data_IF_787156748014
#
_entry.id   IF_787156748014
#
_cell.length_a   1.000
_cell.length_b   1.000
_cell.length_c   1.000
_cell.angle_alpha   90.00
_cell.angle_beta   90.00
_cell.angle_gamma   90.00
#
_symmetry.space_group_name_H-M   'P 1'
#
loop_
_entity.id
_entity.type
_entity.pdbx_description
1 polymer ?
#
# COMPACT_ATOMS: atom_id res chain seq x y z
N UNK A 1 -66.51 -15.52 9.44
CA UNK A 1 -66.01 -16.28 11.33
C UNK A 1 -65.01 -16.98 10.26
N UNK A 2 -64.25 -16.56 9.50
CA UNK A 2 -62.82 -17.10 8.79
C UNK A 2 -61.77 -16.56 8.20
N UNK A 3 -60.82 -15.63 9.30
CA UNK A 3 -60.02 -14.74 9.05
C UNK A 3 -58.50 -14.97 10.06
N UNK A 4 -58.81 -15.37 10.87
CA UNK A 4 -57.41 -15.90 11.73
C UNK A 4 -56.67 -16.92 10.99
N UNK A 5 -56.82 -17.64 10.93
CA UNK A 5 -56.31 -19.51 10.50
C UNK A 5 -54.51 -18.68 9.20
N UNK A 6 -54.87 -18.32 8.70
CA UNK A 6 -53.60 -17.98 7.30
C UNK A 6 -52.29 -17.20 8.11
N UNK A 7 -52.84 -16.19 9.21
CA UNK A 7 -51.66 -15.35 9.63
C UNK A 7 -50.91 -16.21 10.49
N UNK A 8 -51.48 -17.14 11.14
CA UNK A 8 -50.53 -18.27 12.51
C UNK A 8 -49.64 -19.09 11.37
N UNK A 9 -49.82 -19.54 9.79
CA UNK A 9 -49.38 -20.66 9.47
C UNK A 9 -48.16 -19.84 8.90
N UNK A 10 -48.06 -18.80 8.43
CA UNK A 10 -46.72 -18.08 7.72
C UNK A 10 -45.88 -17.72 8.98
N UNK A 11 -46.33 -17.21 9.95
CA UNK A 11 -45.55 -16.89 11.70
C UNK A 11 -44.86 -18.23 12.01
N UNK A 12 -45.47 -19.88 11.82
CA UNK A 12 -44.74 -21.08 12.52
C UNK A 12 -43.56 -21.17 11.63
N UNK A 13 -43.85 -20.95 9.82
CA UNK A 13 -42.70 -21.36 9.01
C UNK A 13 -41.80 -20.00 9.33
N UNK A 14 -41.93 -19.03 9.72
CA UNK A 14 -40.51 -18.13 9.92
C UNK A 14 -39.74 -18.35 10.93
N UNK A 15 -40.67 -18.79 12.02
CA UNK A 15 -40.40 -19.32 13.52
C UNK A 15 -39.59 -20.46 13.57
N UNK A 16 -39.57 -21.64 12.16
CA UNK A 16 -39.08 -22.82 12.41
C UNK A 16 -37.68 -22.86 11.49
N UNK A 17 -37.60 -21.74 10.34
CA UNK A 17 -36.53 -21.36 9.51
C UNK A 17 -35.34 -20.45 10.65
N UNK A 18 -35.96 -19.58 11.68
CA UNK A 18 -35.38 -19.02 12.43
C UNK A 18 -34.35 -19.71 13.38
N UNK A 19 -35.13 -20.97 13.88
CA UNK A 19 -34.18 -22.39 14.62
C UNK A 19 -33.78 -22.92 14.25
N UNK A 20 -34.05 -23.18 12.59
CA UNK A 20 -32.32 -24.25 12.06
C UNK A 20 -31.60 -23.31 11.21
N UNK A 21 -31.43 -21.93 11.09
CA UNK A 21 -30.71 -21.15 11.27
C UNK A 21 -29.83 -20.52 12.16
N UNK A 22 -30.57 -20.59 13.50
CA UNK A 22 -29.27 -20.73 14.89
C UNK A 22 -28.64 -22.05 14.74
N UNK A 23 -29.55 -23.45 14.85
CA UNK A 23 -28.53 -24.37 15.13
C UNK A 23 -27.73 -24.52 13.83
N UNK A 24 -27.66 -23.99 12.82
CA UNK A 24 -26.31 -24.02 11.54
C UNK A 24 -25.28 -23.78 12.48
N UNK A 25 -25.83 -21.57 12.65
CA UNK A 25 -24.90 -21.38 13.48
C UNK A 25 -23.95 -21.79 14.66
N UNK A 26 -24.77 -22.23 15.44
CA UNK A 26 -24.06 -23.34 16.94
C UNK A 26 -23.14 -24.50 16.45
N UNK A 27 -23.10 -25.33 15.06
CA UNK A 27 -22.66 -26.52 14.85
C UNK A 27 -21.50 -25.83 13.68
N UNK A 28 -21.51 -24.81 12.99
CA UNK A 28 -20.47 -23.77 12.78
C UNK A 28 -19.61 -23.24 13.72
N UNK A 29 -19.95 -23.39 15.14
CA UNK A 29 -19.31 -22.65 16.00
C UNK A 29 -18.49 -23.83 17.12
N UNK A 30 -18.87 -24.94 16.66
CA UNK A 30 -18.40 -26.09 17.68
C UNK A 30 -17.58 -26.65 16.75
N UNK A 31 -17.27 -26.71 15.65
CA UNK A 31 -16.07 -27.03 14.84
C UNK A 31 -15.22 -26.24 15.05
N UNK A 32 -14.79 -25.21 14.71
CA UNK A 32 -13.52 -24.39 15.64
C UNK A 32 -12.73 -24.23 16.82
N UNK A 33 -13.32 -25.50 17.46
CA UNK A 33 -12.74 -25.34 18.90
C UNK A 33 -11.84 -26.72 18.99
N UNK A 34 -11.57 -27.83 18.26
CA UNK A 34 -10.98 -29.03 18.40
C UNK A 34 -9.82 -29.05 17.69
N UNK A 35 -9.30 -28.21 16.56
CA UNK A 35 -8.06 -27.80 17.06
C UNK A 35 -7.08 -26.80 17.23
N UNK A 36 -6.26 -27.33 18.33
CA UNK A 36 -5.21 -26.39 19.32
C UNK A 36 -4.53 -27.92 19.30
N UNK A 37 -3.05 -27.54 18.51
CA UNK A 37 -2.06 -28.64 18.81
C UNK A 37 -1.09 -28.28 19.91
N UNK A 38 -0.28 -29.55 20.91
CA UNK A 38 0.41 -28.65 21.68
C UNK A 38 1.63 -28.38 21.39
N UNK A 39 1.96 -27.01 22.45
CA UNK A 39 3.25 -26.37 22.34
C UNK A 39 4.61 -27.02 22.81
N UNK A 40 5.01 -27.32 21.86
CA UNK A 40 7.09 -28.19 22.16
C UNK A 40 7.49 -26.85 22.22
N UNK A 41 8.01 -27.37 23.62
CA UNK A 41 9.32 -26.46 24.11
C UNK A 41 10.71 -26.77 23.31
N UNK A 42 10.96 -25.71 22.69
CA UNK A 42 12.25 -25.15 22.35
C UNK A 42 13.50 -25.44 23.25
N UNK A 43 14.17 -26.65 23.51
CA UNK A 43 15.41 -26.38 24.81
C UNK A 43 16.66 -26.03 23.96
N UNK A 44 16.97 -24.75 24.66
CA UNK A 44 18.39 -24.15 24.44
C UNK A 44 19.45 -25.32 24.23
N UNK A 45 20.38 -25.76 23.49
CA UNK A 45 22.00 -26.50 23.12
C UNK A 45 22.37 -25.56 22.80
N UNK A 46 23.45 -24.90 23.66
CA UNK A 46 24.57 -24.54 23.33
C UNK A 46 26.07 -25.59 23.17
N UNK A 47 26.29 -25.44 22.48
CA UNK A 47 27.96 -26.14 21.77
C UNK A 47 28.86 -26.03 20.61
N UNK A 48 29.80 -25.75 21.14
CA UNK A 48 30.78 -25.66 19.99
C UNK A 48 31.46 -24.99 18.91
N UNK A 49 32.76 -23.66 19.32
CA UNK A 49 33.35 -23.51 18.62
C UNK A 49 34.36 -24.91 18.00
N UNK A 50 34.78 -24.74 16.80
CA UNK A 50 35.83 -25.41 16.28
C UNK A 50 35.85 -25.29 14.86
N UNK A 51 37.33 -24.63 14.44
CA UNK A 51 37.93 -23.59 13.44
C UNK A 51 38.15 -24.68 11.55
N UNK A 52 38.33 -24.47 10.79
CA UNK A 52 39.82 -24.13 10.19
C UNK A 52 40.22 -23.09 9.56
N UNK A 53 41.94 -22.58 9.50
CA UNK A 53 42.19 -21.46 8.98
C UNK A 53 42.46 -21.72 7.48
N UNK A 54 42.73 -20.87 6.46
CA UNK A 54 43.25 -20.80 5.50
C UNK A 54 44.95 -20.49 5.61
N UNK A 55 45.87 -20.73 4.61
CA UNK A 55 47.16 -20.91 5.00
C UNK A 55 47.49 -20.06 4.12
N UNK A 56 48.99 -19.34 4.61
CA UNK A 56 50.16 -18.39 4.25
C UNK A 56 50.35 -18.99 3.05
N UNK A 57 51.57 -17.99 2.08
CA UNK A 57 52.34 -18.06 1.11
C UNK A 57 52.17 -17.79 -0.23
N UNK A 58 52.79 -17.07 -1.32
CA UNK A 58 53.77 -16.18 -1.05
C UNK A 58 54.00 -15.67 -2.01
N UNK A 59 54.48 -14.03 -1.57
CA UNK A 59 55.36 -13.42 -2.31
C UNK A 59 55.93 -13.27 -3.90
N UNK A 60 55.70 -12.67 -4.73
CA UNK A 60 56.27 -11.86 -5.44
C UNK A 60 56.15 -10.40 -6.28
N UNK A 61 57.18 -9.50 -5.29
CA UNK A 61 58.08 -8.89 -5.70
C UNK A 61 57.67 -7.59 -7.09
N UNK A 62 58.38 -6.67 -6.55
CA UNK A 62 58.12 -5.31 -6.91
C UNK A 62 58.97 -5.48 -8.46
N UNK A 63 59.09 -4.10 -9.11
CA UNK A 63 59.27 -2.74 -9.11
C UNK A 63 58.76 -1.48 -9.05
N UNK A 64 58.31 -0.96 -8.55
CA UNK A 64 59.88 0.52 -8.43
C UNK A 64 60.19 0.92 -9.67
N UNK A 65 59.57 2.42 -10.16
CA UNK A 65 60.26 3.34 -11.02
C UNK A 65 60.00 4.49 -10.60
N UNK A 66 61.05 5.56 -10.53
CA UNK A 66 60.80 6.93 -10.65
C UNK A 66 60.67 7.74 -9.59
N UNK A 67 61.40 8.43 -9.19
CA UNK A 67 61.86 9.58 -8.30
C UNK A 67 61.58 10.96 -10.02
N UNK A 68 61.30 11.67 -9.68
CA UNK A 68 62.05 13.20 -10.14
C UNK A 68 61.48 14.19 -8.92
N UNK A 69 62.30 15.06 -8.57
CA UNK A 69 62.34 16.32 -7.30
C UNK A 69 62.71 17.58 -8.72
N UNK A 70 62.05 18.76 -8.78
CA UNK A 70 62.22 20.08 -9.06
C UNK A 70 61.18 20.77 -9.01
N UNK A 71 61.00 21.70 -8.24
CA UNK A 71 61.89 23.49 -7.76
C UNK A 71 61.43 23.78 -6.79
N UNK A 72 62.38 23.98 -5.49
CA UNK A 72 62.28 25.23 -4.91
C UNK A 72 62.89 26.45 -5.34
N UNK A 73 61.57 27.68 -5.70
CA UNK A 73 61.50 28.79 -5.65
C UNK A 73 60.84 29.87 -4.53
N UNK A 74 61.32 30.29 -3.12
CA UNK A 74 62.08 31.13 -3.20
C UNK A 74 61.35 32.46 -2.90
N UNK A 75 60.95 32.78 -1.86
CA UNK A 75 61.21 33.87 -1.37
C UNK A 75 59.60 35.12 -2.15
N UNK A 76 59.18 35.89 -1.34
CA UNK A 76 58.64 37.26 -0.77
C UNK A 76 57.79 37.04 0.38
N UNK A 77 58.40 37.41 1.77
CA UNK A 77 57.76 37.31 2.86
C UNK A 77 57.41 39.08 3.01
N UNK A 78 56.20 39.11 3.12
CA UNK A 78 55.76 40.40 4.02
C UNK A 78 55.67 41.48 3.32
N UNK A 79 54.95 42.71 4.24
CA UNK A 79 53.90 42.83 5.27
C UNK A 79 52.32 43.01 5.03
N UNK A 80 51.45 42.44 5.96
CA UNK A 80 50.69 43.59 6.34
C UNK A 80 50.32 44.90 6.64
N UNK A 81 49.48 45.67 5.44
CA UNK A 81 48.68 47.08 6.50
C UNK A 81 47.72 47.35 5.80
N UNK A 82 46.94 47.31 6.05
CA UNK A 82 45.12 47.67 6.20
C UNK A 82 44.44 48.27 5.50
N UNK A 83 43.35 47.53 5.41
CA UNK A 83 41.90 48.12 5.60
C UNK A 83 40.51 47.50 5.86
N UNK A 84 40.91 47.34 7.26
CA UNK A 84 39.48 47.03 7.54
C UNK A 84 38.64 48.52 8.82
N UNK A 85 37.93 48.38 7.69
CA UNK A 85 36.98 49.22 8.57
C UNK A 85 35.48 49.90 6.85
N UNK A 86 34.60 48.38 7.46
CA UNK A 86 33.42 49.07 6.90
C UNK A 86 32.31 48.09 7.38
N UNK A 87 32.29 48.33 8.86
CA UNK A 87 30.95 47.76 9.63
C UNK A 87 30.56 48.86 9.47
N UNK A 88 29.25 48.93 8.49
CA UNK A 88 28.28 49.61 8.26
C UNK A 88 26.58 48.54 8.49
N UNK A 89 26.28 49.26 9.89
CA UNK A 89 24.97 48.99 9.71
C UNK A 89 24.02 49.18 9.00
N UNK A 90 22.91 48.09 8.54
CA UNK A 90 21.31 48.27 9.24
C UNK A 90 20.31 47.07 8.10
N UNK A 91 20.23 46.34 9.39
CA UNK A 91 18.82 45.47 8.91
C UNK A 91 18.38 44.83 7.64
N UNK A 92 18.90 43.10 7.96
CA UNK A 92 17.84 42.35 7.11
C UNK A 92 16.47 42.34 6.89
N UNK A 93 15.71 43.52 6.33
CA UNK A 93 14.36 42.88 6.10
C UNK A 93 14.54 41.84 4.98
N UNK A 94 14.40 40.73 5.48
CA UNK A 94 13.89 39.61 4.83
C UNK A 94 12.53 39.91 4.62
N UNK A 95 11.73 40.58 3.37
CA UNK A 95 10.74 40.69 3.15
C UNK A 95 9.51 39.21 3.13
N UNK A 96 8.95 38.46 4.01
CA UNK A 96 8.34 37.44 3.88
C UNK A 96 7.52 37.77 2.68
N UNK A 97 7.84 37.14 1.62
CA UNK A 97 7.51 36.77 0.35
C UNK A 97 6.01 35.80 0.97
N UNK A 98 4.57 36.21 1.27
CA UNK A 98 3.50 35.58 1.24
C UNK A 98 3.88 34.15 0.01
N UNK A 99 3.71 33.32 0.52
CA UNK A 99 3.91 32.10 -0.24
C UNK A 99 2.66 32.24 -1.17
N UNK A 100 2.55 32.68 -2.25
CA UNK A 100 1.05 32.46 -2.98
C UNK A 100 0.83 30.87 -3.12
N UNK A 101 -0.55 30.88 -2.01
CA UNK A 101 -1.11 29.61 -1.89
C UNK A 101 -1.75 29.78 -3.11
N UNK A 102 -0.81 28.82 -4.30
CA UNK A 102 -1.79 28.12 -5.62
C UNK A 102 -2.57 27.27 -5.10
N UNK A 103 -3.99 27.67 -4.52
CA UNK A 103 -4.87 27.09 -4.63
C UNK A 103 -5.23 26.25 -5.89
N UNK A 104 -4.50 25.10 -5.71
CA UNK A 104 -4.48 24.32 -6.87
C UNK A 104 -6.00 24.15 -7.02
N UNK A 105 -6.43 24.34 -8.63
CA UNK A 105 -7.86 24.00 -8.86
C UNK A 105 -7.55 22.74 -8.31
N UNK A 106 -8.49 22.52 -7.56
CA UNK A 106 -9.05 20.99 -7.52
C UNK A 106 -8.87 19.85 -8.92
N UNK A 107 -7.78 19.32 -9.17
CA UNK A 107 -8.08 18.54 -10.26
C UNK A 107 -9.10 17.41 -9.68
N UNK A 108 -9.71 17.03 -11.22
CA UNK A 108 -11.03 15.75 -11.18
C UNK A 108 -10.24 14.65 -10.65
N UNK A 109 -10.40 14.20 -9.77
CA UNK A 109 -10.32 12.69 -9.16
C UNK A 109 -10.81 11.64 -9.97
N UNK A 110 -10.42 10.64 -11.19
CA UNK A 110 -10.61 9.86 -11.76
C UNK A 110 -9.83 8.48 -12.07
N UNK A 111 -10.41 7.45 -11.73
CA UNK A 111 -9.52 6.00 -11.77
C UNK A 111 -10.01 5.07 -12.55
N UNK A 112 -9.47 4.58 -13.96
CA UNK A 112 -9.79 3.94 -14.62
C UNK A 112 -8.68 2.51 -14.72
N UNK A 113 -9.16 1.45 -15.45
CA UNK A 113 -8.28 0.66 -16.07
C UNK A 113 -8.33 -0.19 -17.21
N UNK A 114 -6.71 0.51 -17.39
CA UNK A 114 -5.57 0.13 -18.57
C UNK A 114 -5.99 -1.00 -18.96
N UNK A 115 -5.60 -2.18 -18.73
CA UNK A 115 -6.38 -3.68 -18.61
C UNK A 115 -6.80 -4.38 -17.43
N UNK A 116 -7.53 -4.78 -17.77
CA UNK A 116 -8.36 -5.30 -18.78
C UNK A 116 -9.33 -4.45 -19.39
N UNK A 117 -9.56 -4.42 -20.61
CA UNK A 117 -10.62 -3.21 -20.96
C UNK A 117 -12.25 -3.75 -20.79
N UNK A 118 -13.58 -3.13 -20.53
CA UNK A 118 -14.94 -3.36 -20.44
C UNK A 118 -15.24 -4.18 -21.57
N UNK A 119 -15.72 -5.45 -20.72
CA UNK A 119 -16.52 -6.54 -21.58
C UNK A 119 -14.96 -7.49 -22.12
N UNK A 120 -13.61 -7.53 -21.94
CA UNK A 120 -12.68 -8.27 -22.34
C UNK A 120 -13.30 -9.81 -22.37
N UNK A 121 -12.54 -10.20 -23.26
CA UNK A 121 -12.44 -12.28 -22.50
C UNK A 121 -10.77 -12.36 -22.44
N UNK A 122 -10.70 -12.69 -21.43
CA UNK A 122 -9.43 -12.99 -20.14
C UNK A 122 -9.58 -14.45 -19.40
N UNK A 123 -8.14 -14.81 -19.88
CA UNK A 123 -7.77 -16.60 -19.03
C UNK A 123 -7.15 -15.78 -17.72
N UNK A 124 -7.39 -17.30 -16.85
CA UNK A 124 -6.98 -16.98 -15.41
C UNK A 124 -5.48 -17.15 -15.54
N UNK A 125 -4.58 -16.50 -14.54
CA UNK A 125 -4.42 -15.36 -13.49
C UNK A 125 -4.85 -14.21 -14.38
N UNK A 126 -5.94 -13.28 -13.96
CA UNK A 126 -6.44 -11.62 -14.39
C UNK A 126 -5.70 -10.94 -14.26
N UNK A 127 -4.46 -10.53 -15.41
CA UNK A 127 -3.62 -9.39 -15.16
C UNK A 127 -4.46 -7.98 -15.52
N UNK A 128 -4.49 -7.50 -14.29
CA UNK A 128 -4.80 -5.62 -14.09
C UNK A 128 -3.62 -4.74 -14.01
N UNK A 129 -4.06 -3.51 -14.53
CA UNK A 129 -2.87 -2.86 -15.05
C UNK A 129 -4.31 -1.70 -14.17
N UNK A 130 -4.47 -0.39 -13.85
CA UNK A 130 -4.25 0.52 -13.65
C UNK A 130 -4.16 1.66 -13.64
N UNK A 131 -4.94 3.11 -13.47
CA UNK A 131 -4.50 4.46 -13.66
C UNK A 131 -5.03 5.15 -12.94
N UNK A 132 -4.92 6.31 -12.30
CA UNK A 132 -5.42 7.06 -12.02
C UNK A 132 -4.83 8.75 -11.93
N UNK A 133 -5.41 9.59 -12.03
CA UNK A 133 -5.42 10.95 -12.65
C UNK A 133 -6.07 11.98 -11.94
N UNK A 134 -5.07 12.88 -11.09
CA UNK A 134 -5.72 14.05 -10.15
C UNK A 134 -5.61 13.55 -8.91
N UNK A 135 -4.75 12.78 -8.60
CA UNK A 135 -4.18 12.30 -7.26
C UNK A 135 -3.45 11.40 -7.29
N UNK A 136 -2.55 11.90 -5.94
CA UNK A 136 -1.00 10.75 -6.05
C UNK A 136 -1.57 9.37 -5.61
N UNK A 137 -0.61 8.07 -6.14
CA UNK A 137 -0.83 6.96 -5.33
C UNK A 137 0.54 6.72 -4.26
N UNK A 138 -0.25 6.59 -3.50
CA UNK A 138 0.80 5.76 -2.94
C UNK A 138 0.80 4.75 -1.85
N UNK A 139 2.08 3.86 -1.16
CA UNK A 139 1.43 3.00 -0.73
C UNK A 139 0.80 3.38 1.02
N UNK A 140 0.35 3.04 1.47
CA UNK A 140 -0.56 3.45 2.59
C UNK A 140 0.81 3.45 3.93
N UNK A 141 1.27 3.84 4.95
CA UNK A 141 2.06 3.94 5.78
C UNK A 141 1.89 2.43 6.66
N UNK A 142 2.71 1.79 7.16
CA UNK A 142 2.71 0.61 7.53
C UNK A 142 1.99 0.70 9.14
N UNK A 143 1.02 0.01 9.38
CA UNK A 143 0.79 0.25 10.73
C UNK A 143 -1.24 0.83 10.64
N UNK A 144 -1.75 1.13 11.71
CA UNK A 144 -2.76 1.52 11.93
C UNK A 144 -3.08 3.47 11.72
N UNK A 145 -2.85 3.67 10.66
CA UNK A 145 -3.16 5.41 10.62
C UNK A 145 -4.21 5.49 10.94
N UNK A 146 -4.16 7.08 12.08
CA UNK A 146 -5.04 7.29 12.69
C UNK A 146 -5.36 9.05 11.83
N UNK A 147 -4.95 9.48 10.91
CA UNK A 147 -4.98 10.38 9.98
C UNK A 147 -4.56 10.25 8.72
N UNK A 148 -5.14 10.58 7.44
CA UNK A 148 -5.17 10.64 6.41
C UNK A 148 -4.22 11.60 5.70
N UNK A 149 -2.70 11.30 5.05
CA UNK A 149 -1.92 11.96 3.90
C UNK A 149 -2.72 12.95 3.14
N UNK A 150 -2.88 14.11 2.93
CA UNK A 150 -3.48 14.99 1.92
C UNK A 150 -3.00 14.62 0.82
N UNK A 151 -3.91 14.43 -0.43
CA UNK A 151 -3.48 14.23 -1.92
C UNK A 151 -2.97 12.91 -2.29
N UNK A 152 -3.34 12.06 -1.41
CA UNK A 152 -2.16 10.74 -1.68
C UNK A 152 -3.51 9.45 -1.42
N UNK A 153 -3.65 8.74 -2.40
CA UNK A 153 -4.43 7.72 -2.17
C UNK A 153 -3.87 6.17 -2.17
N UNK A 154 -4.56 4.91 -2.47
CA UNK A 154 -4.35 3.75 -2.82
C UNK A 154 -5.58 2.91 -3.26
N UNK A 155 -5.21 1.61 -4.73
CA UNK A 155 -5.51 1.10 -5.12
C UNK A 155 -6.70 0.30 -4.83
N UNK A 156 -8.08 0.12 -4.68
CA UNK A 156 -9.07 -1.02 -4.25
C UNK A 156 -9.47 -1.73 -5.14
N UNK A 157 -9.66 -2.93 -5.55
CA UNK A 157 -10.52 -4.06 -5.95
C UNK A 157 -11.28 -4.52 -5.86
N UNK A 158 -12.60 -4.46 -5.74
CA UNK A 158 -13.87 -5.46 -5.75
C UNK A 158 -14.24 -6.66 -6.57
N UNK A 159 -14.05 -7.63 -6.42
CA UNK A 159 -14.32 -8.98 -7.08
C UNK A 159 -16.39 -8.79 -6.86
N UNK A 160 -16.60 -8.84 -7.57
CA UNK A 160 -18.29 -8.92 -8.54
C UNK A 160 -19.00 -7.96 -7.48
N UNK A 161 -18.18 -6.86 -7.28
CA UNK A 161 -18.80 -5.67 -6.37
C UNK A 161 -19.47 -4.53 -7.27
N UNK A 162 -19.81 -3.73 -6.41
CA UNK A 162 -20.28 -2.28 -7.28
C UNK A 162 -19.66 -1.20 -5.69
N UNK A 163 -19.62 0.35 -7.01
CA UNK A 163 -19.01 0.95 -6.51
C UNK A 163 -19.56 1.21 -4.99
N UNK A 164 -18.45 1.69 -4.08
CA UNK A 164 -19.38 2.12 -3.00
C UNK A 164 -19.16 3.56 -2.71
N UNK A 165 -20.48 4.41 -1.90
CA UNK A 165 -20.58 5.83 -1.96
C UNK A 165 -19.56 6.23 -1.49
N UNK A 166 -18.74 7.46 -2.19
CA UNK A 166 -18.16 8.47 -1.03
C UNK A 166 -17.86 8.60 0.70
N UNK A 167 -17.07 8.42 1.01
CA UNK A 167 -16.77 8.40 2.56
C UNK A 167 -17.23 7.10 3.00
N UNK A 168 -17.26 6.38 2.23
CA UNK A 168 -17.66 4.65 2.84
C UNK A 168 -16.13 4.00 3.20
N UNK A 169 -16.28 3.45 4.41
CA UNK A 169 -14.79 2.60 4.50
C UNK A 169 -14.84 1.23 3.52
N UNK A 170 -14.02 0.89 3.33
CA UNK A 170 -14.02 -0.26 2.27
C UNK A 170 -13.09 -1.20 3.28
N UNK A 171 -14.24 -2.68 3.85
CA UNK A 171 -13.95 -3.69 4.64
C UNK A 171 -12.67 -4.33 4.12
N UNK A 172 -11.55 -4.12 5.09
CA UNK A 172 -10.51 -5.10 4.89
C UNK A 172 -10.77 -6.54 4.94
N UNK A 173 -9.89 -7.56 4.55
CA UNK A 173 -10.09 -8.85 4.54
C UNK A 173 -11.18 -9.82 4.71
N UNK A 174 -12.11 -9.06 3.19
CA UNK A 174 -12.92 -9.49 2.97
C UNK A 174 -12.47 -10.47 1.47
N UNK A 175 -12.81 -11.20 0.61
CA UNK A 175 -12.20 -12.20 -0.32
C UNK A 175 -13.04 -11.21 -1.55
N UNK A 176 -14.12 -10.62 -1.04
CA UNK A 176 -14.83 -9.78 -2.18
C UNK A 176 -13.74 -8.26 -2.47
N UNK A 177 -13.28 -7.69 -2.06
CA UNK A 177 -12.53 -6.63 -1.79
C UNK A 177 -10.71 -7.04 -1.66
N UNK A 178 -10.24 -6.49 -2.63
CA UNK A 178 -8.69 -6.74 -2.80
C UNK A 178 -7.85 -5.28 -2.06
N UNK A 179 -7.34 -5.06 -1.21
CA UNK A 179 -6.64 -3.72 -0.90
C UNK A 179 -5.22 -3.91 -1.64
N UNK A 180 -4.99 -2.23 -2.00
CA UNK A 180 -3.30 -2.61 -2.86
C UNK A 180 -2.64 -1.33 -1.94
N UNK A 181 -2.61 -1.72 -0.51
CA UNK A 181 -1.54 -0.78 0.28
C UNK A 181 -0.24 -0.22 -0.27
N UNK A 182 0.03 -1.40 -1.29
CA UNK A 182 1.61 -0.98 -1.50
C UNK A 182 1.35 0.05 -2.41
N UNK A 183 0.95 0.79 -3.13
CA UNK A 183 0.95 1.99 -4.59
C UNK A 183 1.46 1.03 -5.49
N UNK A 184 0.80 0.00 -5.83
CA UNK A 184 1.47 -0.97 -7.15
C UNK A 184 0.16 -0.67 -8.14
N UNK A 185 -0.10 -0.19 -9.26
CA UNK A 185 -0.92 -0.30 -10.00
C UNK A 185 -1.21 -1.72 -11.04
N UNK A 186 -0.37 -2.46 -10.98
CA UNK A 186 -0.11 -3.91 -11.79
C UNK A 186 -0.63 -4.44 -10.61
N UNK A 187 -1.83 -5.97 -11.17
CA UNK A 187 -1.88 -7.00 -9.97
C UNK A 187 -2.61 -7.84 -10.75
N UNK A 188 -2.05 -9.44 -10.38
CA UNK A 188 -2.54 -10.55 -10.95
C UNK A 188 -3.62 -11.01 -10.04
N UNK A 189 -4.91 -10.96 -10.25
CA UNK A 189 -5.55 -12.41 -9.61
C UNK A 189 -6.37 -13.50 -10.17
N UNK A 190 -6.36 -14.47 -9.36
CA UNK A 190 -6.94 -15.84 -10.08
C UNK A 190 -8.29 -15.87 -10.05
N UNK A 191 -9.24 -15.81 -10.75
CA UNK A 191 -10.75 -15.47 -10.82
C UNK A 191 -11.49 -17.20 -11.65
N UNK A 192 -12.38 -17.14 -11.20
CA UNK A 192 -12.64 -18.71 -11.63
C UNK A 192 -13.69 -18.44 -13.20
N UNK A 193 -13.39 -19.22 -14.22
CA UNK A 193 -14.69 -19.42 -15.46
C UNK A 193 -15.76 -18.68 -15.35
N UNK A 194 -16.15 -17.13 -16.62
CA UNK A 194 -16.98 -16.72 -15.87
C UNK A 194 -17.60 -15.30 -15.70
N UNK A 195 -18.59 -14.57 -16.07
CA UNK A 195 -18.70 -13.34 -15.72
C UNK A 195 -18.23 -12.85 -14.66
N UNK A 196 -17.22 -12.06 -14.33
CA UNK A 196 -17.08 -11.54 -13.10
C UNK A 196 -17.23 -9.76 -13.41
N UNK A 197 -17.59 -8.96 -12.33
CA UNK A 197 -17.35 -7.61 -12.52
C UNK A 197 -16.49 -7.42 -11.44
N UNK A 198 -15.47 -5.85 -11.81
CA UNK A 198 -14.38 -5.46 -11.20
C UNK A 198 -14.53 -4.61 -11.16
N UNK A 199 -15.22 -3.63 -9.52
CA UNK A 199 -14.77 -2.36 -9.41
C UNK A 199 -13.70 -1.73 -8.86
N UNK A 200 -13.01 -0.34 -9.55
CA UNK A 200 -11.53 0.13 -9.26
C UNK A 200 -12.45 1.49 -8.23
N UNK A 201 -11.88 1.25 -7.03
CA UNK A 201 -11.83 2.26 -6.13
C UNK A 201 -10.99 3.38 -5.94
N UNK A 202 -10.78 4.36 -5.85
CA UNK A 202 -9.62 5.05 -4.58
C UNK A 202 -10.00 4.82 -3.36
N UNK A 203 -9.00 4.74 -2.40
CA UNK A 203 -9.36 4.67 -0.79
C UNK A 203 -8.19 5.57 -0.38
N UNK A 204 -8.31 6.46 0.55
CA UNK A 204 -7.32 7.34 1.79
C UNK A 204 -6.85 6.26 2.47
N UNK A 205 -5.49 7.01 3.21
CA UNK A 205 -4.78 5.73 4.29
C UNK A 205 -5.66 5.03 5.17
N UNK A 206 -7.08 5.64 5.23
CA UNK A 206 -7.91 4.90 6.55
C UNK A 206 -8.81 4.03 5.64
N UNK A 207 -8.62 3.89 4.30
CA UNK A 207 -9.52 2.55 3.32
C UNK A 207 -11.26 3.67 3.28
N UNK A 208 -11.52 4.52 3.31
CA UNK A 208 -12.38 5.69 3.11
C UNK A 208 -12.35 6.02 1.55
N UNK A 209 -13.82 5.88 0.75
CA UNK A 209 -13.45 6.10 -0.68
C UNK A 209 -13.45 7.28 -1.18
N UNK A 210 -13.16 7.95 -1.77
CA UNK A 210 -12.46 9.40 -2.39
C UNK A 210 -14.41 9.50 -3.20
N UNK A 211 -14.37 10.50 -3.83
CA UNK A 211 -15.70 10.94 -4.64
C UNK A 211 -14.73 10.94 -5.95
N UNK A 212 -15.77 10.51 -7.22
CA UNK A 212 -15.55 10.56 -8.64
C UNK A 212 -15.01 9.13 -9.08
N UNK A 213 -13.77 8.68 -7.60
CA UNK A 213 -12.97 7.91 -8.21
C UNK A 213 -13.41 6.38 -7.79
N UNK A 214 -14.38 5.93 -9.04
CA UNK A 214 -14.67 4.96 -9.30
C UNK A 214 -15.16 4.45 -10.24
N UNK A 215 -14.21 3.23 -10.90
CA UNK A 215 -14.81 2.87 -12.36
C UNK A 215 -15.50 1.35 -12.25
N UNK A 216 -16.64 0.95 -12.71
CA UNK A 216 -16.83 -0.43 -13.00
C UNK A 216 -16.62 -1.45 -14.08
N UNK A 217 -15.97 -2.64 -14.43
CA UNK A 217 -15.94 -2.80 -16.16
C UNK A 217 -16.70 -4.36 -15.63
N UNK A 218 -16.84 -4.99 -16.43
CA UNK A 218 -17.12 -6.75 -16.75
C UNK A 218 -16.34 -7.52 -17.34
N UNK A 219 -15.59 -8.79 -17.11
CA UNK A 219 -14.93 -8.96 -17.61
C UNK A 219 -15.54 -10.69 -17.97
N UNK A 220 -14.92 -11.21 -19.05
CA UNK A 220 -14.95 -12.57 -19.13
C UNK A 220 -13.74 -13.67 -19.19
N UNK A 221 -14.04 -13.98 -17.84
CA UNK A 221 -12.88 -15.51 -17.62
C UNK A 221 -13.44 -16.52 -18.17
N UNK A 222 -12.29 -16.96 -19.26
CA UNK A 222 -12.67 -18.55 -20.03
C UNK A 222 -12.20 -19.66 -19.41
#
# INVERSE_FOLDING_TARGET
MVLTGFENAESAKLAKARRRREAAKSRAARASRVLRAPRVLRASRILRASRPLPSLRSSLQCPRERRSPMKLRGQHALPILVMVLAFGALAAAQAKQPAKSSAAKAKKISVHFVEPKNNASVTSPVHMKFAADGIEISPVPPGDPKETRPGVAHYHVGIDQNCLPAGKNIVKGTPSWVHFGDGKDVFDSQLTPGKHKLALQLGDDLHNTLPGACQVITVNVK
#
